data_IF_292874838454
#
_entry.id   IF_292874838454
#
_cell.length_a   1.000
_cell.length_b   1.000
_cell.length_c   1.000
_cell.angle_alpha   90.00
_cell.angle_beta   90.00
_cell.angle_gamma   90.00
#
_symmetry.space_group_name_H-M   'P 1'
#
loop_
_entity.id
_entity.type
_entity.pdbx_description
1 polymer ?
#
# COMPACT_ATOMS: atom_id res chain seq x y z
N UNK A 1 -31.35 19.58 -51.99
CA UNK A 1 -31.01 19.07 -51.81
C UNK A 1 -30.62 19.04 -50.28
N UNK A 2 -30.27 18.91 -49.81
CA UNK A 2 -30.43 19.01 -49.28
C UNK A 2 -29.78 18.23 -48.29
N UNK A 3 -29.45 17.94 -47.02
CA UNK A 3 -29.36 18.20 -46.70
C UNK A 3 -29.22 17.45 -45.49
N UNK A 4 -28.58 17.39 -45.20
CA UNK A 4 -28.64 17.09 -44.21
C UNK A 4 -28.68 16.81 -43.30
N UNK A 5 -27.90 16.76 -42.22
CA UNK A 5 -28.24 16.24 -41.80
C UNK A 5 -27.70 16.19 -40.69
N UNK A 6 -27.76 16.24 -40.44
CA UNK A 6 -27.36 15.26 -39.14
C UNK A 6 -26.91 15.47 -38.37
N UNK A 7 -27.08 15.52 -38.23
CA UNK A 7 -26.79 14.92 -37.03
C UNK A 7 -26.22 14.45 -35.98
N UNK A 8 -26.02 14.64 -35.85
CA UNK A 8 -26.35 13.92 -34.58
C UNK A 8 -25.65 13.73 -34.31
N UNK A 9 -25.65 14.35 -33.40
CA UNK A 9 -25.12 14.01 -32.84
C UNK A 9 -25.05 13.82 -31.77
N UNK A 10 -24.91 13.26 -31.47
CA UNK A 10 -24.50 13.25 -30.56
C UNK A 10 -24.54 12.82 -29.90
N UNK A 11 -24.88 12.72 -29.16
CA UNK A 11 -24.45 12.60 -28.31
C UNK A 11 -24.44 12.67 -27.62
N UNK A 12 -24.06 11.71 -27.18
CA UNK A 12 -23.65 11.34 -26.46
C UNK A 12 -22.92 11.60 -25.49
N UNK A 13 -23.24 11.84 -25.70
CA UNK A 13 -22.55 11.38 -24.76
C UNK A 13 -22.54 11.58 -23.94
N UNK A 14 -22.38 11.72 -23.11
CA UNK A 14 -21.87 11.71 -22.24
C UNK A 14 -22.31 11.08 -21.47
N UNK A 15 -22.18 10.97 -20.89
CA UNK A 15 -22.22 10.02 -20.07
C UNK A 15 -21.37 9.65 -19.63
N UNK A 16 -21.40 9.54 -19.02
CA UNK A 16 -20.25 8.73 -18.41
C UNK A 16 -20.12 9.37 -17.75
N UNK A 17 -20.21 8.94 -17.43
CA UNK A 17 -19.86 9.13 -17.05
C UNK A 17 -19.34 9.06 -16.03
N UNK A 18 -18.97 9.10 -14.86
CA UNK A 18 -18.51 9.30 -14.24
C UNK A 18 -18.80 8.46 -13.19
N UNK A 19 -17.63 7.20 -13.78
CA UNK A 19 -17.92 5.84 -12.90
C UNK A 19 -16.88 6.28 -11.37
N UNK A 20 -16.76 7.34 -10.49
CA UNK A 20 -15.82 7.32 -9.40
C UNK A 20 -15.60 6.08 -9.01
N UNK A 21 -14.62 5.40 -9.57
CA UNK A 21 -13.40 4.23 -9.07
C UNK A 21 -12.68 4.78 -7.82
N UNK A 22 -13.40 3.86 -6.57
CA UNK A 22 -12.65 4.23 -5.32
C UNK A 22 -11.64 3.31 -6.03
N UNK A 23 -10.28 3.86 -5.23
CA UNK A 23 -8.73 2.79 -5.66
C UNK A 23 -9.25 1.94 -4.68
N UNK A 24 -8.78 0.53 -5.12
CA UNK A 24 -8.65 -0.18 -4.53
C UNK A 24 -7.47 -0.53 -3.31
N UNK A 25 -7.87 -0.85 -2.08
CA UNK A 25 -6.38 -1.15 -1.11
C UNK A 25 -5.66 -1.59 -1.68
N UNK A 26 -4.34 -1.11 -1.49
CA UNK A 26 -2.98 -1.87 -1.56
C UNK A 26 -1.95 -1.46 -0.69
N UNK A 27 -0.89 -2.10 -0.67
CA UNK A 27 0.44 -1.90 0.02
C UNK A 27 1.30 -2.38 -0.85
N UNK A 28 2.58 -1.35 -1.00
CA UNK A 28 3.50 -1.68 -1.77
C UNK A 28 4.42 -1.00 -0.32
N UNK A 29 5.79 -1.87 -0.67
CA UNK A 29 6.94 -2.52 0.36
C UNK A 29 7.81 -1.46 -0.60
N UNK A 30 8.31 -0.55 -0.89
CA UNK A 30 9.49 -0.44 -1.74
C UNK A 30 10.31 -0.53 -2.01
N UNK A 31 11.09 -0.24 -0.71
CA UNK A 31 12.54 -1.01 0.06
C UNK A 31 12.19 -1.56 1.58
N UNK A 32 12.93 -2.71 2.05
CA UNK A 32 13.70 -3.12 0.95
C UNK A 32 12.99 -4.13 0.16
N UNK A 33 14.04 -4.89 -1.07
CA UNK A 33 13.32 -5.60 -1.85
C UNK A 33 13.23 -6.86 -1.14
N UNK A 34 12.07 -7.41 -1.41
CA UNK A 34 12.08 -8.89 -1.02
C UNK A 34 13.31 -9.97 -1.05
N UNK A 35 14.42 -10.39 0.11
CA UNK A 35 15.12 -11.21 -0.48
C UNK A 35 16.30 -10.41 -0.11
N UNK A 36 16.30 -8.85 -0.06
CA UNK A 36 17.49 -8.49 0.33
C UNK A 36 18.10 -8.76 2.07
N UNK A 37 19.76 -8.18 1.99
CA UNK A 37 20.28 -8.59 2.96
C UNK A 37 20.24 -7.07 3.14
N UNK A 38 20.19 -7.14 4.49
CA UNK A 38 20.34 -5.82 5.49
C UNK A 38 21.46 -6.13 6.90
N UNK A 39 22.03 -4.95 7.23
CA UNK A 39 23.03 -4.78 8.25
C UNK A 39 21.97 -5.34 9.37
N UNK A 40 22.57 -6.11 10.39
CA UNK A 40 22.01 -6.45 11.47
C UNK A 40 22.83 -5.19 12.96
N UNK A 41 24.13 -4.72 12.36
CA UNK A 41 24.02 -3.92 13.30
C UNK A 41 23.78 -1.91 12.97
N UNK A 42 22.70 -1.69 11.89
CA UNK A 42 22.24 -0.76 11.47
C UNK A 42 20.40 -0.79 11.81
N UNK A 43 19.68 0.64 11.80
CA UNK A 43 18.49 0.48 11.94
C UNK A 43 17.99 1.35 11.11
N UNK A 44 17.99 -0.36 9.62
CA UNK A 44 17.13 -0.02 8.57
C UNK A 44 15.70 0.34 8.61
N UNK A 45 15.43 1.48 7.09
CA UNK A 45 14.20 1.79 6.99
C UNK A 45 13.68 0.96 6.28
N UNK A 46 12.11 0.91 5.85
CA UNK A 46 11.19 0.38 5.00
C UNK A 46 10.95 1.74 4.82
N UNK A 47 10.41 1.44 3.20
CA UNK A 47 9.82 2.82 2.58
C UNK A 47 8.50 1.87 2.15
N UNK A 48 7.39 2.52 2.13
CA UNK A 48 6.11 2.35 1.90
C UNK A 48 5.12 3.14 0.77
N UNK A 49 4.35 2.80 0.10
CA UNK A 49 3.30 3.36 -0.40
C UNK A 49 2.01 2.56 -0.09
N UNK A 50 0.53 3.12 0.19
CA UNK A 50 -0.46 2.72 1.11
C UNK A 50 -1.51 3.06 0.27
N UNK A 51 -2.70 2.57 -0.14
CA UNK A 51 -3.82 3.09 -0.67
C UNK A 51 -4.59 2.54 0.54
N UNK A 52 -5.44 3.05 1.39
CA UNK A 52 -6.52 2.14 2.03
C UNK A 52 -7.76 1.99 1.55
N UNK A 53 -7.74 2.24 0.70
CA UNK A 53 -9.22 1.71 0.44
C UNK A 53 -10.70 2.71 1.04
N UNK A 54 -11.66 2.15 0.87
CA UNK A 54 -12.90 2.58 1.18
C UNK A 54 -13.15 2.18 3.21
N UNK A 55 -12.35 0.97 3.50
CA UNK A 55 -12.73 0.12 4.49
C UNK A 55 -11.20 1.08 5.81
N UNK A 56 -10.18 0.98 4.71
CA UNK A 56 -9.17 1.18 5.80
C UNK A 56 -8.61 2.72 5.90
N UNK A 57 -8.01 2.81 6.88
CA UNK A 57 -7.76 4.23 7.44
C UNK A 57 -5.80 4.31 7.78
N UNK A 58 -5.36 3.43 8.24
CA UNK A 58 -3.47 3.96 8.80
C UNK A 58 -3.26 2.37 8.18
N UNK A 59 -1.90 2.30 8.36
CA UNK A 59 -1.52 0.57 8.82
C UNK A 59 -0.62 0.67 9.80
N UNK A 60 -0.11 -1.01 10.10
CA UNK A 60 0.41 -1.44 11.19
C UNK A 60 1.89 -2.32 10.56
N UNK A 61 2.41 -2.07 11.44
CA UNK A 61 4.04 -2.52 10.82
C UNK A 61 4.27 -3.52 11.64
N UNK A 62 4.61 -4.67 11.03
CA UNK A 62 4.91 -6.02 11.69
C UNK A 62 6.19 -6.54 11.50
N UNK A 63 7.18 -7.10 12.73
CA UNK A 63 8.03 -7.68 12.52
C UNK A 63 8.25 -9.31 12.93
N UNK A 64 8.02 -10.30 12.35
CA UNK A 64 8.04 -11.87 12.74
C UNK A 64 7.02 -12.15 12.77
N UNK A 65 5.83 -11.29 12.78
CA UNK A 65 4.39 -11.45 13.01
C UNK A 65 3.89 -10.77 14.29
N UNK A 66 5.04 -9.48 14.98
CA UNK A 66 4.24 -9.35 16.18
C UNK A 66 4.60 -7.49 15.54
N UNK A 67 3.74 -6.82 15.45
CA UNK A 67 3.14 -5.24 15.60
C UNK A 67 4.31 -4.82 16.46
N UNK A 68 4.79 -3.81 15.30
CA UNK A 68 5.82 -3.43 15.88
C UNK A 68 5.52 -1.48 16.08
N UNK A 69 5.08 -0.81 14.83
CA UNK A 69 4.74 0.15 14.94
C UNK A 69 3.16 0.67 14.63
N UNK A 70 2.35 1.66 15.00
CA UNK A 70 1.45 2.03 13.88
C UNK A 70 1.50 3.41 13.21
N UNK A 71 1.29 3.44 11.81
CA UNK A 71 1.90 4.19 10.80
C UNK A 71 0.24 5.21 10.17
N UNK A 72 0.39 6.15 10.34
CA UNK A 72 -0.44 6.58 9.91
C UNK A 72 -0.40 7.04 8.77
N UNK A 73 0.80 7.79 8.26
CA UNK A 73 1.47 8.23 7.07
C UNK A 73 1.40 7.21 6.00
N UNK A 74 0.60 7.51 4.90
CA UNK A 74 0.22 6.35 3.79
C UNK A 74 1.50 6.37 2.72
N UNK A 75 2.38 7.37 2.99
CA UNK A 75 3.30 7.36 2.02
C UNK A 75 4.74 7.44 2.80
N UNK A 76 5.40 6.95 3.07
CA UNK A 76 6.93 7.14 4.10
C UNK A 76 7.65 6.08 3.95
N UNK A 77 8.46 6.32 5.43
CA UNK A 77 9.30 5.25 5.71
C UNK A 77 9.30 5.09 6.98
N UNK A 78 9.97 3.98 7.74
CA UNK A 78 9.59 3.42 8.99
C UNK A 78 11.11 2.92 9.41
N UNK A 79 11.24 3.84 10.21
CA UNK A 79 13.08 3.22 10.95
C UNK A 79 12.83 2.38 11.73
N UNK A 80 13.43 0.86 11.54
CA UNK A 80 13.39 -0.12 12.33
C UNK A 80 14.66 -0.25 13.44
N UNK A 81 14.25 -0.67 14.46
CA UNK A 81 15.25 -1.30 15.49
C UNK A 81 15.91 -2.33 14.67
N UNK A 82 17.03 -2.14 15.60
CA UNK A 82 17.79 -3.65 14.61
C UNK A 82 17.21 -4.77 14.66
N UNK A 83 17.61 -5.77 13.35
CA UNK A 83 17.23 -7.02 13.50
C UNK A 83 18.00 -7.56 13.81
N UNK A 84 17.99 -8.91 14.64
CA UNK A 84 19.36 -10.26 15.06
C UNK A 84 19.63 -10.69 13.91
N UNK A 85 20.08 -11.54 13.58
CA UNK A 85 21.35 -11.64 12.65
C UNK A 85 20.17 -13.07 12.45
N UNK A 86 19.77 -12.81 10.83
CA UNK A 86 18.93 -14.18 10.12
C UNK A 86 17.87 -13.93 9.27
N UNK A 87 16.88 -14.43 9.37
CA UNK A 87 15.68 -14.56 8.01
C UNK A 87 14.58 -13.55 9.38
N UNK A 88 13.83 -12.41 8.37
CA UNK A 88 12.82 -11.72 9.00
C UNK A 88 11.75 -11.35 8.30
N UNK A 89 10.71 -11.70 8.54
CA UNK A 89 9.32 -11.51 7.95
C UNK A 89 8.93 -10.16 8.08
N UNK A 90 8.60 -8.98 7.20
CA UNK A 90 8.48 -7.54 7.25
C UNK A 90 7.10 -7.52 6.81
N UNK A 91 5.93 -7.20 7.21
CA UNK A 91 4.96 -7.34 7.05
C UNK A 91 3.78 -5.21 7.31
N UNK A 92 3.41 -5.29 6.30
CA UNK A 92 2.85 -3.91 6.69
C UNK A 92 1.45 -4.09 5.96
N UNK A 93 0.56 -3.95 6.99
CA UNK A 93 -1.25 -4.64 7.28
C UNK A 93 -2.10 -3.13 6.78
N UNK A 94 -3.37 -2.87 6.39
CA UNK A 94 -4.08 -1.80 6.27
C UNK A 94 -4.82 -2.14 7.36
N UNK A 95 -5.02 -1.32 8.52
CA UNK A 95 -6.25 -1.68 9.19
C UNK A 95 -7.50 -0.35 9.38
N UNK A 96 -8.33 -0.61 10.06
CA UNK A 96 -9.40 0.21 10.27
C UNK A 96 -9.65 1.01 10.86
N UNK A 97 -10.12 2.04 11.32
CA UNK A 97 -9.85 3.26 12.60
C UNK A 97 -10.10 2.57 13.74
N UNK A 98 -10.49 1.51 13.98
CA UNK A 98 -10.70 0.28 15.14
C UNK A 98 -9.27 -0.72 15.23
N UNK A 99 -8.65 -0.18 14.56
CA UNK A 99 -7.03 -1.22 14.45
C UNK A 99 -7.35 -2.23 14.10
N UNK A 100 -8.35 -2.91 13.29
CA UNK A 100 -8.59 -4.17 12.89
C UNK A 100 -8.13 -4.17 11.31
N UNK A 101 -7.24 -5.53 10.54
CA UNK A 101 -6.80 -5.98 9.78
C UNK A 101 -7.92 -6.21 8.49
N UNK A 102 -7.97 -5.76 7.60
CA UNK A 102 -9.05 -5.62 6.34
C UNK A 102 -8.66 -6.64 5.85
N UNK A 103 -7.67 -7.31 6.03
CA UNK A 103 -7.16 -8.12 4.85
C UNK A 103 -6.31 -8.11 3.51
N UNK A 104 -5.94 -6.48 3.65
CA UNK A 104 -5.45 -5.61 2.50
C UNK A 104 -3.82 -5.94 3.52
N UNK A 105 -2.63 -6.57 2.68
CA UNK A 105 -1.42 -6.53 3.58
C UNK A 105 -0.16 -6.73 1.93
N UNK A 106 1.18 -6.43 2.29
CA UNK A 106 2.20 -6.89 1.98
C UNK A 106 3.20 -7.34 3.02
N UNK A 107 3.91 -8.50 2.63
CA UNK A 107 5.26 -9.46 3.51
C UNK A 107 6.12 -9.33 2.63
N UNK A 108 7.68 -8.91 3.18
CA UNK A 108 8.56 -9.59 2.22
C UNK A 108 9.17 -9.98 3.25
N UNK A 109 10.70 -10.93 2.98
CA UNK A 109 11.37 -12.06 3.90
C UNK A 109 12.49 -11.14 3.51
N UNK A 110 13.74 -11.10 4.36
CA UNK A 110 14.97 -10.13 4.58
C UNK A 110 15.78 -10.84 5.41
N UNK A 111 17.15 -10.67 5.16
CA UNK A 111 18.32 -11.30 5.84
C UNK A 111 19.18 -10.47 6.67
N UNK A 112 19.07 -10.54 7.88
CA UNK A 112 19.85 -9.43 8.58
C UNK A 112 21.52 -10.42 8.62
N UNK A 113 22.46 -9.61 8.28
CA UNK A 113 24.06 -10.26 8.26
C UNK A 113 24.43 -9.02 8.95
#
# INVERSE_FOLDING_TARGET
MKKLISLFALLAAGSFSSWAWAEEASVKILSPATGAKLDSMAQNKATYEVVPGPRGDHVHFYIDGQEVAVLRQLKGSYTMETLGPGKHELCIKVVNKGHTPIGVQQCINVIAE
#
